data_IF_421626085406
#
_entry.id   IF_421626085406
#
_cell.length_a   1.000
_cell.length_b   1.000
_cell.length_c   1.000
_cell.angle_alpha   90.00
_cell.angle_beta   90.00
_cell.angle_gamma   90.00
#
_symmetry.space_group_name_H-M   'P 1'
#
loop_
_entity.id
_entity.type
_entity.pdbx_description
1 polymer ?
#
# COMPACT_ATOMS: atom_id res chain seq x y z
N UNK A 1 -9.43 -12.35 -7.11
CA UNK A 1 -9.21 -12.35 -5.51
C UNK A 1 -9.62 -12.67 -4.81
N UNK A 2 -10.13 -13.34 -3.84
CA UNK A 2 -10.78 -13.82 -2.41
C UNK A 2 -10.63 -13.06 -1.31
N UNK A 3 -10.96 -12.59 -0.65
CA UNK A 3 -11.05 -11.21 0.68
C UNK A 3 -9.62 -11.84 1.39
N UNK A 4 -9.74 -13.00 1.48
CA UNK A 4 -8.00 -13.80 1.94
C UNK A 4 -6.90 -13.09 1.32
N UNK A 5 -6.54 -13.20 -0.26
CA UNK A 5 -5.81 -12.71 -1.10
C UNK A 5 -5.38 -11.12 -0.62
N UNK A 6 -7.43 -10.52 -0.83
CA UNK A 6 -6.86 -8.92 -0.70
C UNK A 6 -6.33 -8.53 0.99
N UNK A 7 -6.64 -9.52 1.46
CA UNK A 7 -6.03 -8.83 3.00
C UNK A 7 -4.62 -9.32 2.98
N UNK A 8 -4.09 -10.48 2.19
CA UNK A 8 -2.86 -10.61 2.19
C UNK A 8 -1.71 -9.77 1.30
N UNK A 9 -2.45 -9.33 -0.04
CA UNK A 9 -1.95 -8.18 -0.18
C UNK A 9 -1.83 -6.96 0.21
N UNK A 10 -2.53 -6.52 0.82
CA UNK A 10 -3.09 -4.84 1.81
C UNK A 10 -1.90 -5.50 2.46
N UNK A 11 -1.49 -6.40 3.55
CA UNK A 11 -0.55 -6.57 4.75
C UNK A 11 0.69 -6.46 3.80
N UNK A 12 1.44 -7.18 2.97
CA UNK A 12 2.79 -6.95 1.66
C UNK A 12 2.72 -5.60 1.25
N UNK A 13 1.89 -5.04 0.96
CA UNK A 13 1.79 -3.11 0.19
C UNK A 13 2.01 -2.09 1.32
N UNK A 14 1.50 -2.40 2.77
CA UNK A 14 1.56 -1.57 3.65
C UNK A 14 2.91 -1.86 4.36
N UNK A 15 3.69 -3.15 4.11
CA UNK A 15 4.73 -3.62 4.80
C UNK A 15 6.09 -3.02 3.56
N UNK A 16 5.90 -3.45 2.98
CA UNK A 16 6.81 -2.85 1.40
C UNK A 16 6.92 -1.11 1.67
N UNK A 17 5.64 -0.93 1.57
CA UNK A 17 5.60 0.88 1.74
C UNK A 17 6.28 1.11 2.86
N UNK A 18 6.23 0.91 4.07
CA UNK A 18 6.86 0.85 5.64
C UNK A 18 8.08 0.97 5.69
N UNK A 19 8.57 0.33 4.79
CA UNK A 19 10.58 -0.76 4.78
C UNK A 19 10.79 0.12 3.47
N UNK A 20 10.55 0.72 2.17
CA UNK A 20 10.78 1.46 1.76
C UNK A 20 10.89 2.92 1.44
N UNK A 21 9.62 3.41 2.77
CA UNK A 21 9.99 4.94 2.85
C UNK A 21 10.65 4.96 4.66
N UNK A 22 10.85 4.10 5.03
CA UNK A 22 11.51 4.02 6.25
C UNK A 22 10.62 4.82 7.45
N UNK A 23 11.50 5.40 8.23
CA UNK A 23 10.78 6.22 9.50
C UNK A 23 10.38 7.49 9.53
N UNK A 24 10.27 8.48 8.26
CA UNK A 24 10.24 9.71 7.87
C UNK A 24 9.03 9.49 7.12
N UNK A 25 8.26 8.23 6.63
CA UNK A 25 7.33 8.36 5.50
C UNK A 25 6.37 7.43 5.97
N UNK A 26 6.09 7.02 6.88
CA UNK A 26 5.44 5.81 7.77
C UNK A 26 4.02 6.62 7.97
N UNK A 27 4.23 7.96 7.98
CA UNK A 27 2.61 9.06 8.48
C UNK A 27 2.30 9.25 6.75
N UNK A 28 2.91 8.60 5.95
CA UNK A 28 2.40 9.00 4.36
C UNK A 28 1.72 8.25 3.81
N UNK A 29 1.38 7.20 4.08
CA UNK A 29 0.64 5.88 3.26
C UNK A 29 -0.36 5.44 4.54
N UNK A 30 -1.88 5.76 3.89
CA UNK A 30 -2.84 5.44 4.56
C UNK A 30 -3.85 4.63 4.11
N UNK A 31 -4.95 3.69 4.74
CA UNK A 31 -6.01 2.39 4.25
C UNK A 31 -6.92 3.43 3.37
N UNK A 32 -7.14 2.90 2.13
CA UNK A 32 -8.64 3.75 1.83
C UNK A 32 -9.47 2.86 1.82
N UNK A 33 -10.65 3.86 2.46
CA UNK A 33 -10.85 4.74 2.48
C UNK A 33 -10.24 5.40 3.72
N UNK A 34 -9.69 5.93 3.76
CA UNK A 34 -8.87 6.99 4.88
C UNK A 34 -9.42 7.05 6.31
N UNK A 35 -9.03 5.72 7.46
CA UNK A 35 -9.27 5.43 7.93
C UNK A 35 -9.92 4.24 8.35
N UNK A 36 -10.18 2.95 7.26
CA UNK A 36 -10.72 1.98 6.95
C UNK A 36 -9.55 0.80 7.96
N UNK A 37 -10.23 0.28 8.46
CA UNK A 37 -9.70 -0.96 9.53
C UNK A 37 -8.92 -2.09 7.93
N UNK A 38 -7.33 -2.64 7.48
CA UNK A 38 -7.12 -3.37 7.28
C UNK A 38 -8.08 -4.41 6.21
N UNK A 39 -9.04 -4.83 7.28
CA UNK A 39 -9.99 -5.85 6.90
C UNK A 39 -10.96 -4.79 6.03
N UNK A 40 -11.14 -3.56 5.94
CA UNK A 40 -12.35 -2.77 5.19
C UNK A 40 -11.98 -1.92 3.97
N UNK A 41 -10.38 -2.14 4.40
CA UNK A 41 -9.66 -0.99 3.35
C UNK A 41 -9.49 -1.95 1.81
N UNK A 42 -9.86 -0.79 0.80
CA UNK A 42 -10.10 -0.97 -0.48
C UNK A 42 -8.34 -1.22 -1.59
N UNK A 43 -7.77 -0.27 -0.59
CA UNK A 43 -6.59 0.40 -0.88
C UNK A 43 -5.16 0.91 0.25
N UNK A 44 -4.73 1.30 -0.46
CA UNK A 44 -3.74 2.18 0.40
C UNK A 44 -3.39 3.32 -0.59
N UNK A 45 -3.20 4.44 -0.12
CA UNK A 45 -3.20 6.15 -0.56
C UNK A 45 -2.06 6.68 0.15
N UNK A 46 -1.88 7.58 -0.77
CA UNK A 46 -0.42 8.70 -0.06
C UNK A 46 -1.68 9.04 0.93
N UNK A 47 -1.40 10.13 2.04
CA UNK A 47 -1.88 10.75 2.71
C UNK A 47 -1.20 12.55 2.29
N UNK A 48 -2.65 13.58 2.62
CA UNK A 48 -2.17 14.82 2.13
C UNK A 48 -0.85 15.12 2.23
N UNK A 49 0.00 14.92 3.32
CA UNK A 49 1.34 15.54 3.18
C UNK A 49 2.70 14.69 2.97
N UNK A 50 2.69 13.75 1.92
CA UNK A 50 3.02 12.93 1.39
C UNK A 50 3.55 13.97 -0.32
N UNK A 51 5.07 13.96 -0.30
CA UNK A 51 5.71 14.16 -0.80
C UNK A 51 5.45 13.79 -2.91
N UNK A 52 5.98 14.26 -3.56
CA UNK A 52 6.16 13.76 -4.89
C UNK A 52 7.12 12.69 -4.90
N UNK A 53 8.14 12.82 -3.83
CA UNK A 53 8.77 11.06 -4.41
C UNK A 53 8.40 9.80 -3.10
N UNK A 54 7.28 10.69 -2.13
CA UNK A 54 6.14 9.48 -1.66
C UNK A 54 5.16 8.62 -2.57
N UNK A 55 4.64 9.54 -3.39
CA UNK A 55 4.10 9.27 -4.43
C UNK A 55 4.73 8.21 -5.18
N UNK A 56 5.70 8.10 -5.53
CA UNK A 56 6.91 7.64 -6.53
C UNK A 56 6.83 6.15 -6.03
N UNK A 57 7.89 6.58 -4.56
CA UNK A 57 7.51 4.92 -4.11
C UNK A 57 5.91 3.95 -4.13
N UNK A 58 4.97 4.83 -3.78
CA UNK A 58 3.96 4.32 -3.48
C UNK A 58 3.49 3.51 -5.21
N UNK A 59 3.68 4.08 -5.93
CA UNK A 59 3.43 3.83 -7.31
C UNK A 59 4.10 2.26 -7.61
N UNK A 60 5.95 2.48 -7.43
CA UNK A 60 6.43 1.54 -7.58
C UNK A 60 6.28 -0.15 -6.43
N UNK A 61 6.12 0.57 -5.32
CA UNK A 61 5.81 -1.01 -4.46
C UNK A 61 4.29 -1.08 -4.75
N UNK A 62 3.27 -0.44 -5.18
CA UNK A 62 2.18 -0.89 -5.60
C UNK A 62 2.41 -2.03 -7.36
N UNK A 63 3.09 -1.35 -8.11
CA UNK A 63 3.15 -1.82 -9.03
C UNK A 63 4.10 -3.03 -8.73
N UNK A 64 4.88 -3.37 -7.85
CA UNK A 64 5.86 -4.98 -7.44
C UNK A 64 5.09 -5.54 -6.89
N UNK A 65 3.94 -5.23 -5.46
CA UNK A 65 3.22 -6.15 -4.92
C UNK A 65 2.10 -6.43 -6.09
N UNK A 66 1.22 -5.81 -6.33
CA UNK A 66 0.69 -5.91 -7.70
C UNK A 66 1.11 -7.39 -8.94
N UNK A 67 2.22 -7.15 -9.33
CA UNK A 67 2.75 -7.72 -9.97
C UNK A 67 3.32 -9.42 -9.22
N UNK A 68 3.57 -9.80 -8.23
CA UNK A 68 3.80 -10.56 -7.01
C UNK A 68 2.45 -11.45 -6.94
N UNK A 69 1.24 -10.79 -6.82
CA UNK A 69 0.17 -10.44 -6.52
C UNK A 69 -0.99 -10.78 -8.11
N UNK A 70 -0.28 -10.67 -8.89
CA UNK A 70 -1.07 -9.99 -10.34
C UNK A 70 -0.69 -11.19 -11.44
N UNK A 71 0.34 -11.99 -10.84
CA UNK A 71 1.35 -12.84 -11.98
C UNK A 71 0.51 -14.04 -11.86
N UNK A 72 -0.72 -13.92 -11.23
CA UNK A 72 -1.26 -15.66 -11.36
C UNK A 72 -2.70 -15.02 -12.58
N UNK A 73 -2.76 -14.75 -13.85
CA UNK A 73 -3.57 -14.46 -14.90
C UNK A 73 -2.95 -15.56 -15.20
#
# INVERSE_FOLDING_TARGET
MTKADKKKYLKALNRQLAREAGKDFGASFVFYPVGAKPKDATGVTASPAADARALGVMEAVQARVFADFGGAA
#
